data_IF_753553117963
#
_entry.id   IF_753553117963
#
_cell.length_a   1.000
_cell.length_b   1.000
_cell.length_c   1.000
_cell.angle_alpha   90.00
_cell.angle_beta   90.00
_cell.angle_gamma   90.00
#
_symmetry.space_group_name_H-M   'P 1'
#
loop_
_entity.id
_entity.type
_entity.pdbx_description
1 polymer ?
#
# COMPACT_ATOMS: atom_id res chain seq x y z
N UNK A 1 4.62 22.00 -5.82
CA UNK A 1 5.05 21.10 -5.66
C UNK A 1 6.09 20.41 -4.58
N UNK A 2 5.03 19.38 -3.39
CA UNK A 2 5.27 19.67 -1.99
C UNK A 2 6.40 19.01 -1.53
N UNK A 3 7.37 19.33 -0.29
CA UNK A 3 8.46 18.59 0.24
C UNK A 3 8.21 17.05 -0.11
N UNK A 4 6.75 17.05 0.20
CA UNK A 4 6.18 15.33 0.54
C UNK A 4 6.51 14.55 -0.50
N UNK A 5 6.44 15.05 -2.13
CA UNK A 5 6.85 14.57 -3.08
C UNK A 5 7.82 14.34 -3.42
N UNK A 6 9.02 14.99 -2.89
CA UNK A 6 10.74 15.36 -2.94
C UNK A 6 11.08 14.36 -2.32
N UNK A 7 10.58 14.36 -0.84
CA UNK A 7 11.25 13.04 -0.27
C UNK A 7 10.61 11.54 -0.44
N UNK A 8 9.66 11.34 -1.36
CA UNK A 8 9.19 9.89 -1.83
C UNK A 8 10.01 9.46 -2.73
N UNK A 9 10.91 10.34 -3.50
CA UNK A 9 11.89 9.51 -4.11
C UNK A 9 13.36 8.95 -3.76
N UNK A 10 13.05 9.05 -2.32
CA UNK A 10 14.34 8.57 -1.92
C UNK A 10 14.27 8.38 -0.26
N UNK A 11 14.29 7.05 0.28
CA UNK A 11 14.25 6.75 2.08
C UNK A 11 15.27 7.72 2.76
N UNK A 12 14.88 8.18 3.73
CA UNK A 12 15.39 8.79 5.15
C UNK A 12 16.88 8.62 5.09
N UNK A 13 17.68 7.41 4.57
CA UNK A 13 18.73 6.99 4.76
C UNK A 13 19.75 7.17 3.19
N UNK A 14 18.85 7.41 2.02
CA UNK A 14 19.18 7.93 1.16
C UNK A 14 19.62 9.71 0.86
N UNK A 15 18.88 10.17 1.87
CA UNK A 15 18.77 11.67 2.15
C UNK A 15 19.80 11.80 3.08
N UNK A 16 20.30 10.93 3.90
CA UNK A 16 20.69 11.43 5.16
C UNK A 16 22.36 11.54 4.61
N UNK A 17 22.80 10.07 4.22
CA UNK A 17 23.92 9.24 3.48
C UNK A 17 24.16 10.42 2.03
N UNK A 18 23.04 11.22 1.15
CA UNK A 18 23.31 12.78 0.56
C UNK A 18 24.08 13.96 0.92
N UNK A 19 23.64 14.10 2.52
CA UNK A 19 23.92 15.38 3.18
C UNK A 19 24.87 15.02 3.63
N UNK A 20 25.56 14.03 4.36
CA UNK A 20 26.82 13.46 4.65
C UNK A 20 27.62 13.31 3.79
N UNK A 21 27.40 12.56 2.66
CA UNK A 21 28.45 12.29 1.71
C UNK A 21 28.80 13.74 0.80
N UNK A 22 28.17 14.52 0.61
CA UNK A 22 28.10 16.27 0.63
C UNK A 22 28.94 16.94 1.64
N UNK A 23 29.01 16.56 2.39
CA UNK A 23 29.97 17.45 3.91
C UNK A 23 31.14 16.58 3.46
N UNK A 24 31.42 15.04 3.71
CA UNK A 24 32.58 14.44 3.76
C UNK A 24 33.56 14.83 2.38
N UNK A 25 33.14 15.18 1.25
CA UNK A 25 33.52 15.53 0.26
C UNK A 25 34.45 16.46 0.22
N UNK A 26 34.32 17.38 1.43
CA UNK A 26 35.31 18.65 1.44
C UNK A 26 36.17 18.19 2.14
N UNK A 27 36.30 16.79 3.31
CA UNK A 27 37.25 16.49 3.94
C UNK A 27 38.96 15.93 3.13
N UNK A 28 39.90 16.23 3.68
CA UNK A 28 41.17 15.19 3.61
C UNK A 28 40.74 13.73 3.46
N UNK A 29 41.45 13.15 2.27
CA UNK A 29 42.18 11.79 1.72
C UNK A 29 41.85 11.26 3.32
N UNK A 30 41.25 10.19 3.39
CA UNK A 30 40.44 8.94 2.29
C UNK A 30 38.82 9.08 3.10
N UNK A 31 38.80 10.66 3.51
CA UNK A 31 37.02 10.58 3.88
C UNK A 31 36.95 11.15 2.86
N UNK A 32 36.80 12.07 1.81
CA UNK A 32 36.29 12.36 0.06
C UNK A 32 35.37 11.10 -0.14
N UNK A 33 36.71 10.11 0.01
CA UNK A 33 36.03 8.97 -0.98
C UNK A 33 34.90 8.58 -0.25
N UNK A 34 34.53 8.35 0.70
CA UNK A 34 33.79 7.53 1.82
C UNK A 34 32.18 9.07 1.01
N UNK A 35 33.14 10.27 0.98
CA UNK A 35 31.76 11.25 0.72
C UNK A 35 31.49 11.15 -0.58
N UNK A 36 32.29 10.40 -1.48
CA UNK A 36 31.87 10.41 -3.00
C UNK A 36 30.98 8.97 -3.14
N UNK A 37 31.47 7.70 -1.91
CA UNK A 37 30.54 6.33 -2.05
C UNK A 37 29.30 6.73 -1.06
N UNK A 38 29.05 8.11 -0.26
CA UNK A 38 27.54 8.51 0.26
C UNK A 38 27.13 9.25 -0.64
N UNK A 39 27.02 9.95 -1.76
CA UNK A 39 26.66 10.38 -2.84
C UNK A 39 26.14 9.72 -3.85
N UNK A 40 27.03 8.79 -3.88
CA UNK A 40 26.55 7.44 -5.04
C UNK A 40 25.40 6.70 -4.80
N UNK A 41 25.55 6.34 -3.69
CA UNK A 41 24.67 5.65 -2.88
C UNK A 41 23.53 6.08 -2.96
N UNK A 42 23.14 7.07 -2.80
CA UNK A 42 21.97 8.36 -2.46
C UNK A 42 21.55 8.09 -4.24
N UNK A 43 21.99 8.53 -4.96
CA UNK A 43 21.78 8.42 -6.60
C UNK A 43 21.62 7.09 -7.03
N UNK A 44 21.97 5.90 -6.52
CA UNK A 44 21.34 4.66 -6.80
C UNK A 44 20.06 4.48 -5.85
N UNK A 45 19.46 5.44 -5.01
CA UNK A 45 18.40 5.06 -4.36
C UNK A 45 17.60 6.08 -5.43
N UNK A 46 18.23 7.25 -5.54
CA UNK A 46 16.76 8.09 -6.40
C UNK A 46 16.63 7.34 -7.64
N UNK A 47 18.00 6.83 -8.59
CA UNK A 47 18.12 5.84 -9.94
C UNK A 47 16.63 4.51 -9.83
N UNK A 48 17.03 3.85 -8.54
CA UNK A 48 15.91 2.52 -8.61
C UNK A 48 14.43 3.02 -8.39
N UNK A 49 14.43 4.18 -7.97
CA UNK A 49 13.04 4.92 -7.56
C UNK A 49 12.47 5.46 -9.06
N UNK A 50 13.41 6.44 -9.89
CA UNK A 50 12.95 6.63 -11.24
C UNK A 50 12.86 4.94 -12.27
N UNK A 51 13.78 4.18 -11.87
CA UNK A 51 13.66 3.20 -12.58
C UNK A 51 12.52 2.19 -12.26
N UNK A 52 11.44 2.50 -11.62
CA UNK A 52 10.34 1.41 -11.11
C UNK A 52 9.30 2.80 -11.77
N UNK A 53 9.57 4.01 -11.19
CA UNK A 53 8.47 4.93 -12.06
C UNK A 53 8.63 4.45 -13.51
N UNK A 54 9.51 4.39 -14.21
CA UNK A 54 9.58 3.93 -16.11
C UNK A 54 9.18 2.66 -16.37
N UNK A 55 8.94 1.90 -15.52
CA UNK A 55 8.63 0.63 -15.40
C UNK A 55 7.23 0.17 -15.24
N UNK A 56 6.60 1.20 -14.24
CA UNK A 56 4.95 1.69 -14.40
C UNK A 56 4.69 2.30 -15.24
N UNK A 57 5.46 3.65 -15.85
CA UNK A 57 5.11 3.73 -16.92
C UNK A 57 4.71 3.10 -18.43
N UNK A 58 6.04 2.13 -18.76
CA UNK A 58 6.08 1.22 -20.04
C UNK A 58 4.67 0.41 -20.07
N UNK A 59 4.31 -0.46 -19.28
CA UNK A 59 3.22 -1.09 -18.59
C UNK A 59 1.86 0.15 -19.79
N UNK A 60 1.57 1.52 -19.52
CA UNK A 60 1.17 2.09 -19.54
C UNK A 60 1.35 2.54 -21.09
N UNK A 61 2.47 2.74 -21.53
CA UNK A 61 2.68 3.16 -23.26
C UNK A 61 2.36 1.66 -23.88
N UNK A 62 2.57 0.45 -23.28
CA UNK A 62 2.05 -0.69 -23.92
C UNK A 62 0.27 -1.10 -24.07
N UNK A 63 -0.29 -0.78 -23.39
CA UNK A 63 -1.80 -0.66 -23.34
C UNK A 63 -2.57 0.42 -24.08
N UNK A 64 -1.28 1.33 -24.35
CA UNK A 64 -1.87 2.55 -25.42
C UNK A 64 -1.65 1.97 -26.58
N UNK A 65 -0.53 0.78 -26.59
CA UNK A 65 -0.88 0.38 -28.22
C UNK A 65 -1.00 -0.66 -28.70
N UNK A 66 -1.93 -1.34 -27.55
CA UNK A 66 -2.80 -2.22 -28.13
C UNK A 66 -4.14 -1.60 -28.16
N UNK A 67 -4.46 0.22 -27.64
CA UNK A 67 -5.99 0.72 -27.96
C UNK A 67 -6.43 0.56 -26.69
N UNK A 68 -5.93 -0.01 -25.68
CA UNK A 68 -6.70 -0.11 -24.43
C UNK A 68 -6.01 1.14 -23.43
N UNK A 69 -6.62 1.59 -22.60
CA UNK A 69 -6.36 2.75 -21.68
C UNK A 69 -6.20 1.88 -20.34
N UNK A 70 -4.74 2.14 -19.43
CA UNK A 70 -4.94 1.20 -18.18
C UNK A 70 -6.15 2.09 -16.82
N UNK A 71 -6.74 1.63 -16.33
CA UNK A 71 -7.61 2.54 -15.35
C UNK A 71 -7.18 3.36 -14.04
N UNK A 72 -5.98 2.69 -13.79
CA UNK A 72 -4.69 3.17 -12.78
C UNK A 72 -3.51 3.17 -12.75
N UNK A 73 -3.02 3.79 -12.27
CA UNK A 73 -1.31 4.33 -11.98
C UNK A 73 -1.20 4.24 -10.72
N UNK A 74 -0.13 2.70 -9.67
CA UNK A 74 0.20 3.70 -8.62
C UNK A 74 1.60 3.42 -8.60
N UNK A 75 2.05 4.34 -7.77
CA UNK A 75 3.35 5.31 -7.98
C UNK A 75 3.51 4.77 -6.30
N UNK A 76 4.62 3.92 -5.72
CA UNK A 76 4.78 3.62 -4.38
C UNK A 76 4.01 3.44 -3.55
N UNK A 77 4.53 3.10 -2.19
CA UNK A 77 4.03 2.84 -0.89
C UNK A 77 3.79 3.13 -0.18
N UNK A 78 3.06 3.03 0.96
CA UNK A 78 2.69 3.95 2.59
C UNK A 78 1.56 4.64 2.09
N UNK A 79 1.65 6.15 2.52
CA UNK A 79 0.97 6.78 2.45
C UNK A 79 0.16 7.67 1.63
N UNK A 80 -0.65 7.75 1.12
CA UNK A 80 -0.94 8.44 0.02
C UNK A 80 -1.01 10.29 0.03
N UNK A 81 0.03 10.59 -0.87
CA UNK A 81 0.18 12.12 -0.98
C UNK A 81 -0.82 13.06 -1.78
N UNK A 82 -1.21 11.88 -3.24
CA UNK A 82 -2.19 12.32 -4.33
C UNK A 82 -2.81 11.58 -5.11
N UNK A 83 -3.77 12.10 -5.34
CA UNK A 83 -4.79 11.48 -6.29
C UNK A 83 -4.82 12.43 -7.56
N UNK A 84 -5.04 11.71 -8.54
CA UNK A 84 -5.15 13.01 -9.94
C UNK A 84 -5.52 12.18 -11.25
N UNK A 85 -5.59 12.46 -12.00
CA UNK A 85 -5.85 12.15 -13.15
C UNK A 85 -4.61 12.45 -14.23
N UNK A 86 -4.11 11.48 -15.12
CA UNK A 86 -3.38 11.50 -16.27
C UNK A 86 -3.79 10.60 -17.16
N UNK A 87 -4.31 11.80 -17.62
CA UNK A 87 -5.08 11.29 -19.28
C UNK A 87 -6.49 10.58 -19.03
N UNK A 88 -6.57 9.41 -19.17
CA UNK A 88 -8.17 8.95 -19.01
C UNK A 88 -7.60 7.47 -17.94
N UNK A 89 -6.31 7.75 -17.18
CA UNK A 89 -6.41 6.85 -16.45
C UNK A 89 -6.03 7.83 -14.61
N UNK A 90 -6.73 6.92 -13.67
CA UNK A 90 -6.12 7.65 -12.24
C UNK A 90 -5.04 7.41 -12.07
N UNK A 91 -3.84 8.45 -11.47
CA UNK A 91 -2.67 8.31 -10.92
C UNK A 91 -2.68 8.14 -9.28
N UNK A 92 -2.38 7.50 -8.61
CA UNK A 92 -2.13 7.41 -7.32
C UNK A 92 -0.63 7.74 -6.45
N UNK A 93 -0.17 9.01 -5.99
CA UNK A 93 1.36 8.79 -5.41
C UNK A 93 1.48 8.86 -4.60
N UNK A 94 2.19 7.46 -3.60
CA UNK A 94 1.84 7.88 -2.25
C UNK A 94 3.41 8.13 -1.72
N UNK A 95 3.97 7.88 -0.68
CA UNK A 95 4.90 8.52 -0.02
C UNK A 95 6.68 8.17 -0.19
N UNK A 96 6.03 6.65 -0.61
CA UNK A 96 7.61 6.02 -0.70
C UNK A 96 7.38 5.44 -1.97
N UNK A 97 8.59 5.45 -3.23
CA UNK A 97 8.29 5.64 -4.19
C UNK A 97 9.38 3.67 -4.87
N UNK A 98 8.73 2.79 -3.99
CA UNK A 98 9.32 1.19 -3.91
C UNK A 98 8.83 0.34 -4.48
N UNK A 99 7.67 0.92 -5.37
CA UNK A 99 7.21 -0.39 -5.64
C UNK A 99 6.22 0.51 -6.70
N UNK A 100 5.06 0.08 -7.31
CA UNK A 100 3.54 0.61 -8.01
C UNK A 100 2.94 -0.39 -8.68
N UNK A 101 1.83 -0.51 -9.13
CA UNK A 101 1.39 -1.54 -10.29
C UNK A 101 0.63 -0.63 -11.32
N UNK A 102 0.27 -0.81 -12.65
CA UNK A 102 -0.48 -0.37 -13.28
C UNK A 102 -1.90 -1.62 -13.22
N UNK A 103 -3.06 -0.91 -13.10
CA UNK A 103 -4.20 -1.70 -13.57
C UNK A 103 -4.26 -1.42 -14.99
N UNK A 104 -4.26 -2.74 -15.60
CA UNK A 104 -4.57 -2.46 -17.03
C UNK A 104 -6.20 -2.33 -17.97
N UNK A 105 -7.29 -2.97 -17.11
CA UNK A 105 -8.18 -3.04 -17.32
C UNK A 105 -8.52 -3.38 -19.43
N UNK A 106 -8.23 -4.55 -19.92
CA UNK A 106 -8.03 -4.81 -20.69
C UNK A 106 -9.22 -5.37 -21.32
N UNK A 107 -10.10 -4.83 -22.28
CA UNK A 107 -11.46 -4.98 -22.80
C UNK A 107 -12.11 -6.29 -23.50
N UNK A 108 -12.69 -6.76 -23.00
CA UNK A 108 -13.28 -8.24 -23.21
C UNK A 108 -13.48 -8.64 -24.72
N UNK A 109 -12.80 -9.79 -25.23
CA UNK A 109 -13.13 -10.01 -26.94
C UNK A 109 -11.46 -11.09 -27.46
N UNK A 110 -11.42 -10.95 -28.42
CA UNK A 110 -10.82 -12.48 -29.26
C UNK A 110 -9.37 -12.50 -29.25
N UNK A 111 -8.46 -11.37 -28.77
CA UNK A 111 -7.61 -10.74 -28.28
C UNK A 111 -7.15 -10.55 -27.05
N UNK A 112 -8.24 -10.86 -26.55
CA UNK A 112 -7.74 -10.43 -24.67
C UNK A 112 -6.39 -10.60 -24.02
N UNK A 113 -6.20 -11.88 -24.37
CA UNK A 113 -5.01 -12.94 -23.94
C UNK A 113 -3.58 -11.93 -24.89
N UNK A 114 -3.47 -11.53 -26.02
CA UNK A 114 -2.36 -10.77 -26.64
C UNK A 114 -1.96 -9.58 -26.23
N UNK A 115 -3.50 -8.78 -26.05
CA UNK A 115 -3.53 -7.40 -25.56
C UNK A 115 -2.92 -7.03 -23.98
N UNK A 116 -3.69 -8.03 -23.04
CA UNK A 116 -2.67 -8.08 -22.09
C UNK A 116 -1.64 -8.46 -21.58
N UNK A 117 -1.15 -9.74 -23.10
CA UNK A 117 0.72 -10.12 -22.72
C UNK A 117 1.24 -8.75 -23.58
N UNK A 118 0.96 -7.74 -24.13
CA UNK A 118 1.93 -6.86 -24.83
C UNK A 118 1.50 -5.81 -23.44
N UNK A 119 0.42 -5.63 -23.05
CA UNK A 119 0.59 -4.98 -21.94
C UNK A 119 1.38 -5.09 -20.97
N UNK A 120 1.57 -5.81 -20.22
CA UNK A 120 2.23 -6.56 -19.13
C UNK A 120 3.77 -6.56 -19.60
N UNK A 121 4.16 -7.01 -20.82
CA UNK A 121 5.75 -7.10 -21.40
C UNK A 121 6.18 -5.27 -21.57
N UNK A 122 5.74 -4.55 -21.56
CA UNK A 122 5.82 -3.37 -21.28
C UNK A 122 6.63 -2.70 -20.30
N UNK A 123 6.25 -3.02 -19.56
CA UNK A 123 7.13 -2.42 -17.74
C UNK A 123 8.61 -2.78 -18.57
N UNK A 124 8.75 -4.48 -18.01
CA UNK A 124 10.57 -4.93 -18.67
C UNK A 124 10.96 -4.54 -19.78
N UNK A 125 9.92 -4.18 -20.77
CA UNK A 125 10.88 -3.65 -22.13
C UNK A 125 11.75 -2.47 -22.18
N UNK A 126 10.75 -1.06 -21.65
CA UNK A 126 11.22 -0.13 -21.95
C UNK A 126 12.18 0.05 -20.41
N UNK A 127 12.05 -0.35 -19.73
CA UNK A 127 13.21 -0.89 -18.48
C UNK A 127 14.65 -0.96 -19.10
N UNK A 128 14.37 -2.45 -19.90
CA UNK A 128 15.65 -2.87 -20.71
C UNK A 128 15.83 -2.36 -21.65
N UNK A 129 15.22 -1.29 -22.29
CA UNK A 129 15.49 -0.54 -23.62
C UNK A 129 16.51 1.03 -22.94
N UNK A 130 16.06 1.15 -22.19
CA UNK A 130 16.47 2.46 -21.36
C UNK A 130 17.91 2.01 -21.24
N UNK A 131 18.09 1.26 -20.04
CA UNK A 131 18.79 0.70 -19.65
C UNK A 131 20.19 0.40 -20.72
N UNK A 132 19.78 -0.37 -21.39
CA UNK A 132 20.78 -0.51 -22.52
C UNK A 132 21.02 0.44 -23.27
N UNK A 133 20.63 1.74 -23.42
CA UNK A 133 21.16 2.97 -24.18
C UNK A 133 21.57 3.76 -23.49
N UNK A 134 21.03 3.70 -21.99
CA UNK A 134 22.12 4.79 -20.99
C UNK A 134 23.68 3.96 -20.87
N UNK A 135 23.41 2.64 -20.76
CA UNK A 135 25.01 2.16 -20.27
C UNK A 135 25.47 2.04 -22.19
N UNK A 136 25.27 2.06 -23.02
CA UNK A 136 25.92 2.87 -24.09
C UNK A 136 26.37 3.86 -24.22
N UNK A 137 26.18 4.52 -23.91
CA UNK A 137 26.23 6.31 -24.45
C UNK A 137 27.66 6.83 -22.88
N UNK A 138 27.51 5.94 -21.61
CA UNK A 138 28.65 6.18 -20.73
C UNK A 138 29.71 5.68 -20.92
N UNK A 139 30.81 6.71 -20.78
CA UNK A 139 32.56 6.04 -20.60
C UNK A 139 32.69 5.31 -19.60
N UNK A 140 33.34 4.00 -19.77
CA UNK A 140 33.81 2.86 -18.84
C UNK A 140 34.65 3.50 -17.67
N UNK A 141 34.63 4.13 -17.10
CA UNK A 141 35.44 4.56 -15.35
C UNK A 141 34.23 4.00 -14.34
N UNK A 142 34.28 3.50 -13.70
CA UNK A 142 33.63 2.57 -12.80
C UNK A 142 33.83 2.63 -11.34
N UNK A 143 34.64 3.77 -11.21
CA UNK A 143 35.18 3.94 -9.65
C UNK A 143 34.23 5.03 -8.97
N UNK A 144 33.37 3.88 -8.49
CA UNK A 144 32.24 4.36 -7.20
C UNK A 144 32.66 5.68 -5.74
N UNK A 145 33.53 5.14 -5.65
CA UNK A 145 34.73 5.87 -4.32
C UNK A 145 35.56 7.48 -5.20
N UNK A 146 35.50 7.69 -6.18
CA UNK A 146 36.08 8.78 -6.51
C UNK A 146 35.59 9.77 -8.35
N UNK A 147 34.70 8.83 -8.10
CA UNK A 147 33.79 9.37 -9.53
C UNK A 147 32.40 9.82 -9.27
N UNK A 148 31.49 10.82 -9.94
CA UNK A 148 29.43 10.49 -9.33
C UNK A 148 29.44 9.68 -10.64
N UNK A 149 29.26 7.80 -10.54
CA UNK A 149 28.59 6.88 -11.17
C UNK A 149 27.05 6.91 -11.94
N UNK A 150 26.24 7.97 -11.45
CA UNK A 150 24.67 8.02 -11.21
C UNK A 150 24.50 6.95 -12.76
N UNK A 151 24.73 7.89 -13.73
CA UNK A 151 24.07 7.56 -15.03
C UNK A 151 24.74 5.79 -15.75
N UNK A 152 25.55 5.17 -14.83
CA UNK A 152 25.79 3.93 -15.16
C UNK A 152 24.89 3.14 -14.11
N UNK A 153 25.10 3.78 -13.30
CA UNK A 153 24.16 2.52 -12.09
C UNK A 153 22.62 2.85 -12.62
N UNK A 154 21.96 3.86 -13.09
CA UNK A 154 20.66 3.73 -13.18
C UNK A 154 20.56 3.12 -14.48
N UNK A 155 21.12 2.80 -15.32
CA UNK A 155 21.35 2.01 -16.89
C UNK A 155 21.46 0.56 -15.86
N UNK A 156 22.04 0.30 -14.97
CA UNK A 156 21.73 -0.90 -14.31
C UNK A 156 20.64 -1.15 -13.22
N UNK A 157 20.50 -0.18 -12.56
CA UNK A 157 18.82 -0.35 -11.82
C UNK A 157 17.52 -0.97 -13.30
N UNK A 158 17.85 0.00 -14.45
CA UNK A 158 16.79 -0.45 -15.25
C UNK A 158 17.10 -1.57 -16.02
N UNK A 159 17.88 -2.29 -16.04
CA UNK A 159 18.18 -3.42 -16.13
C UNK A 159 17.93 -4.60 -15.34
N UNK A 160 18.28 -4.05 -14.13
CA UNK A 160 18.06 -5.04 -13.28
C UNK A 160 16.43 -5.01 -12.72
N UNK A 161 15.81 -4.11 -13.00
CA UNK A 161 13.99 -3.87 -12.83
C UNK A 161 13.30 -5.13 -13.92
N UNK A 162 13.94 -4.58 -15.17
CA UNK A 162 13.27 -5.15 -16.08
C UNK A 162 13.76 -6.76 -16.28
N UNK A 163 14.78 -7.10 -16.06
CA UNK A 163 15.44 -8.36 -16.34
C UNK A 163 14.59 -9.09 -15.02
N UNK A 164 14.62 -8.60 -14.30
CA UNK A 164 14.07 -9.32 -12.74
C UNK A 164 12.38 -9.68 -13.15
N UNK A 165 11.35 -8.74 -13.54
CA UNK A 165 9.86 -8.84 -13.90
C UNK A 165 9.80 -9.49 -14.69
N UNK A 166 10.99 -10.21 -15.50
CA UNK A 166 10.68 -11.31 -16.91
C UNK A 166 11.12 -12.55 -15.91
N UNK A 167 11.10 -12.80 -15.06
CA UNK A 167 11.72 -14.19 -14.23
C UNK A 167 10.04 -14.20 -13.73
N UNK A 168 9.18 -15.42 -13.79
CA UNK A 168 8.09 -16.23 -13.59
C UNK A 168 7.72 -16.62 -11.98
N UNK A 169 7.62 -14.88 -11.12
CA UNK A 169 7.56 -15.38 -9.98
C UNK A 169 6.49 -15.03 -9.15
N UNK A 170 5.60 -15.88 -8.27
CA UNK A 170 4.95 -15.62 -7.76
C UNK A 170 5.07 -15.29 -5.75
N UNK A 171 4.97 -14.26 -5.33
CA UNK A 171 4.72 -13.79 -3.48
C UNK A 171 3.57 -13.44 -3.14
N UNK A 172 3.47 -14.09 -1.79
CA UNK A 172 2.46 -13.38 -0.75
C UNK A 172 2.39 -12.15 -0.50
N UNK A 173 2.16 -10.73 -1.16
CA UNK A 173 2.35 -9.59 -0.66
C UNK A 173 0.92 -9.40 0.32
N UNK A 174 0.89 -9.48 1.75
CA UNK A 174 0.27 -9.05 3.07
C UNK A 174 -1.42 -10.56 2.81
N UNK A 175 -0.24 -11.54 2.95
CA UNK A 175 -1.25 -12.40 2.32
C UNK A 175 -1.96 -13.07 0.89
N UNK A 176 -2.04 -12.21 0.11
CA UNK A 176 -2.78 -12.14 -0.75
C UNK A 176 -1.35 -12.73 -2.15
N UNK A 177 -1.89 -13.99 -2.69
CA UNK A 177 -0.63 -14.07 -3.77
C UNK A 177 -0.65 -13.47 -4.88
N UNK A 178 0.32 -12.73 -5.41
CA UNK A 178 0.33 -11.55 -6.40
C UNK A 178 1.27 -12.17 -7.11
N UNK A 179 1.04 -12.60 -8.76
CA UNK A 179 1.91 -13.17 -9.95
C UNK A 179 2.07 -11.80 -10.64
N UNK A 180 3.75 -11.75 -10.28
CA UNK A 180 4.56 -10.78 -11.24
C UNK A 180 4.25 -10.62 -12.64
N UNK A 181 4.99 -9.84 -13.14
CA UNK A 181 4.75 -9.72 -14.69
C UNK A 181 5.52 -11.25 -16.13
N UNK A 182 6.04 -11.64 -15.85
CA UNK A 182 7.13 -12.72 -16.01
C UNK A 182 6.01 -13.78 -15.58
N UNK A 183 5.23 -13.94 -14.52
CA UNK A 183 4.55 -14.80 -14.46
C UNK A 183 3.03 -15.44 -15.39
N UNK A 184 2.82 -13.56 -15.38
CA UNK A 184 1.29 -13.32 -15.93
C UNK A 184 1.39 -13.66 -17.31
N UNK A 185 3.02 -13.54 -18.05
CA UNK A 185 3.13 -13.19 -19.41
C UNK A 185 3.38 -14.94 -19.90
N UNK A 186 3.76 -15.47 -18.64
CA UNK A 186 3.97 -17.33 -18.99
C UNK A 186 3.00 -17.91 -18.97
N UNK A 187 1.86 -17.00 -17.73
CA UNK A 187 0.23 -18.26 -18.23
C UNK A 187 -0.12 -17.78 -19.43
N UNK A 188 -0.18 -16.54 -20.02
CA UNK A 188 -0.91 -16.63 -20.82
C UNK A 188 -0.26 -17.05 -21.93
N UNK A 189 0.91 -17.46 -22.33
CA UNK A 189 1.68 -18.45 -23.72
C UNK A 189 1.08 -19.88 -23.48
N UNK A 190 1.46 -20.10 -21.79
CA UNK A 190 0.73 -21.36 -21.89
C UNK A 190 -0.62 -21.82 -22.04
N UNK A 191 -1.54 -20.21 -22.50
CA UNK A 191 -3.59 -21.00 -22.27
C UNK A 191 -3.74 -20.61 -20.61
N UNK A 192 -3.06 -20.94 -19.52
CA UNK A 192 -3.48 -20.74 -18.30
C UNK A 192 -3.79 -19.80 -17.67
N UNK A 193 -3.77 -18.26 -18.16
CA UNK A 193 -4.71 -17.28 -18.03
C UNK A 193 -5.65 -17.33 -18.08
N UNK A 194 -6.50 -17.25 -16.93
CA UNK A 194 -7.86 -16.92 -17.22
C UNK A 194 -8.38 -15.67 -16.79
N UNK A 195 -9.46 -15.16 -17.42
CA UNK A 195 -9.89 -14.41 -17.01
C UNK A 195 -11.06 -14.43 -15.61
N UNK A 196 -11.07 -13.80 -14.62
CA UNK A 196 -11.87 -14.03 -13.29
C UNK A 196 -12.76 -12.96 -13.17
N UNK A 197 -13.04 -11.85 -13.84
CA UNK A 197 -13.80 -10.80 -13.65
C UNK A 197 -14.29 -10.47 -15.16
N UNK A 198 -15.27 -9.79 -15.43
CA UNK A 198 -15.38 -8.99 -16.85
C UNK A 198 -14.86 -7.72 -16.23
N UNK A 199 -14.39 -6.79 -17.80
CA UNK A 199 -14.26 -5.47 -17.49
C UNK A 199 -14.99 -4.59 -17.11
N UNK A 200 -16.09 -4.73 -16.70
CA UNK A 200 -17.28 -3.99 -16.10
C UNK A 200 -17.19 -4.18 -14.77
N UNK A 201 -16.99 -5.30 -14.16
CA UNK A 201 -17.06 -5.58 -12.74
C UNK A 201 -15.41 -5.54 -11.87
N UNK A 202 -14.61 -5.35 -13.01
CA UNK A 202 -13.40 -4.39 -12.51
C UNK A 202 -13.39 -2.96 -12.44
N UNK A 203 -14.22 -2.38 -13.13
CA UNK A 203 -14.56 -0.56 -13.30
C UNK A 203 -15.45 -0.70 -12.28
N UNK A 204 -16.22 -1.27 -11.79
CA UNK A 204 -17.34 -0.92 -10.86
C UNK A 204 -16.32 -1.65 -9.65
N UNK A 205 -16.02 -2.26 -9.25
CA UNK A 205 -14.97 -2.49 -8.58
C UNK A 205 -13.97 -1.26 -8.04
N UNK A 206 -13.00 -1.21 -8.79
CA UNK A 206 -12.28 0.36 -9.18
C UNK A 206 -12.82 1.59 -8.40
N UNK A 207 -14.28 1.64 -8.83
CA UNK A 207 -15.22 2.92 -8.73
C UNK A 207 -15.39 2.54 -6.63
N UNK A 208 -15.75 1.42 -6.32
CA UNK A 208 -16.38 0.78 -4.79
C UNK A 208 -14.99 1.70 -3.97
N UNK A 209 -13.78 0.98 -5.08
CA UNK A 209 -12.51 1.55 -4.03
C UNK A 209 -12.14 3.09 -3.63
N UNK A 210 -12.35 3.47 -4.87
CA UNK A 210 -12.29 4.92 -5.36
C UNK A 210 -13.14 5.97 -3.87
N UNK A 211 -14.33 5.44 -4.04
CA UNK A 211 -15.50 5.49 -3.04
C UNK A 211 -14.83 5.36 -1.71
N UNK A 212 -14.15 4.17 -0.99
CA UNK A 212 -13.79 3.86 0.38
C UNK A 212 -12.65 4.94 0.65
N UNK A 213 -11.77 5.24 0.05
CA UNK A 213 -10.82 6.46 -0.12
C UNK A 213 -11.31 7.54 0.32
N UNK A 214 -12.57 8.11 -0.85
CA UNK A 214 -13.19 9.34 -0.57
C UNK A 214 -13.68 9.25 1.14
N UNK A 215 -13.84 7.94 1.56
CA UNK A 215 -14.79 7.58 2.87
C UNK A 215 -16.54 7.94 2.32
N UNK A 216 -16.88 7.40 1.41
CA UNK A 216 -18.03 7.43 0.80
C UNK A 216 -19.00 6.03 0.70
N UNK A 217 -19.09 5.64 1.65
CA UNK A 217 -19.26 4.22 1.58
C UNK A 217 -20.75 3.59 1.59
N UNK A 218 -21.61 4.40 1.38
CA UNK A 218 -22.63 3.71 0.59
C UNK A 218 -23.05 3.97 -0.60
N UNK A 219 -21.71 4.53 -1.63
CA UNK A 219 -21.56 4.79 -2.73
C UNK A 219 -20.50 3.48 -3.34
N UNK A 220 -19.88 3.23 -2.72
CA UNK A 220 -19.01 1.91 -2.36
C UNK A 220 -20.16 0.67 -2.23
N UNK A 221 -20.68 1.10 -1.23
CA UNK A 221 -21.69 -0.28 -0.98
C UNK A 221 -22.44 -0.66 -2.39
N UNK A 222 -23.10 0.14 -2.69
CA UNK A 222 -24.02 0.16 -4.00
C UNK A 222 -22.44 -0.39 -5.23
N UNK A 223 -21.84 0.29 -5.61
CA UNK A 223 -21.08 -0.23 -6.45
C UNK A 223 -20.29 -1.84 -6.16
N UNK A 224 -20.12 -2.72 -5.24
CA UNK A 224 -19.71 -3.89 -4.58
C UNK A 224 -20.77 -4.53 -4.70
N UNK A 225 -22.32 -4.30 -4.26
CA UNK A 225 -23.13 -5.11 -4.52
C UNK A 225 -23.58 -5.12 -6.27
N UNK A 226 -23.07 -4.19 -6.78
CA UNK A 226 -23.38 -4.56 -8.70
C UNK A 226 -22.38 -5.57 -9.03
N UNK A 227 -20.67 -5.37 -8.35
CA UNK A 227 -20.10 -6.29 -8.77
C UNK A 227 -20.74 -7.64 -8.18
N UNK A 228 -20.72 -7.55 -7.19
CA UNK A 228 -20.92 -9.01 -6.41
C UNK A 228 -22.26 -10.22 -7.62
N UNK A 229 -23.24 -8.72 -7.59
CA UNK A 229 -24.31 -9.30 -8.68
C UNK A 229 -23.49 -9.83 -10.29
N UNK A 230 -22.81 -9.30 -10.74
CA UNK A 230 -21.65 -9.43 -11.95
C UNK A 230 -20.87 -10.77 -11.96
N UNK A 231 -20.32 -10.96 -10.86
CA UNK A 231 -19.46 -11.57 -10.18
C UNK A 231 -19.83 -13.09 -9.48
N UNK A 232 -21.55 -13.36 -9.38
CA UNK A 232 -22.15 -14.54 -8.71
C UNK A 232 -21.43 -15.91 -9.25
N UNK A 233 -21.19 -16.04 -10.76
CA UNK A 233 -20.74 -16.81 -11.10
C UNK A 233 -19.02 -17.34 -11.16
N UNK A 234 -18.31 -16.20 -10.93
CA UNK A 234 -17.19 -16.34 -11.39
C UNK A 234 -16.33 -16.96 -10.20
N UNK A 235 -16.86 -17.52 -9.59
CA UNK A 235 -16.41 -18.49 -8.72
C UNK A 235 -16.12 -17.74 -6.96
N UNK A 236 -15.40 -18.42 -6.09
CA UNK A 236 -15.48 -18.23 -4.37
C UNK A 236 -14.53 -17.17 -3.89
N UNK A 237 -13.78 -16.95 -4.79
CA UNK A 237 -12.72 -16.06 -4.40
C UNK A 237 -13.00 -14.42 -4.44
N UNK A 238 -13.61 -14.06 -5.84
CA UNK A 238 -14.24 -12.95 -6.28
C UNK A 238 -15.32 -12.45 -5.14
N UNK A 239 -16.22 -13.52 -5.29
CA UNK A 239 -17.63 -13.55 -4.32
C UNK A 239 -17.26 -13.01 -2.84
N UNK A 240 -16.56 -13.60 -2.18
CA UNK A 240 -15.39 -13.53 -1.21
C UNK A 240 -14.81 -11.33 -0.73
N UNK A 241 -13.97 -11.38 -1.63
CA UNK A 241 -13.27 -10.56 -1.61
C UNK A 241 -14.59 -9.29 -2.20
N UNK A 242 -15.21 -9.76 -2.51
CA UNK A 242 -16.76 -8.43 -2.86
C UNK A 242 -17.41 -8.08 -1.26
N UNK A 243 -17.82 -9.67 -1.17
CA UNK A 243 -18.21 -9.74 0.55
C UNK A 243 -17.90 -8.93 1.45
N UNK A 244 -16.42 -9.20 1.85
CA UNK A 244 -15.91 -8.67 2.47
C UNK A 244 -15.79 -7.08 2.75
N UNK A 245 -15.31 -6.25 1.21
CA UNK A 245 -15.19 -4.90 0.93
C UNK A 245 -17.37 -4.65 1.39
N UNK A 246 -17.97 -5.31 1.38
CA UNK A 246 -19.08 -4.76 1.81
C UNK A 246 -19.41 -4.84 3.01
N UNK A 247 -18.82 -5.59 4.04
CA UNK A 247 -19.11 -6.03 5.15
C UNK A 247 -18.00 -4.82 5.53
N UNK A 248 -16.86 -4.28 5.03
CA UNK A 248 -16.63 -3.07 5.35
C UNK A 248 -16.80 -1.63 5.32
N UNK A 249 -18.29 -1.45 4.28
CA UNK A 249 -18.63 -0.60 4.27
C UNK A 249 -19.45 -0.52 5.16
N UNK A 250 -20.46 -1.92 5.45
CA UNK A 250 -21.30 -1.65 6.58
C UNK A 250 -20.51 -1.05 7.88
N UNK A 251 -19.49 -1.28 8.13
CA UNK A 251 -18.51 -1.11 9.53
C UNK A 251 -18.58 0.28 9.25
N UNK A 252 -17.72 0.60 8.66
CA UNK A 252 -17.65 2.19 8.59
C UNK A 252 -19.03 3.00 8.39
N UNK A 253 -20.20 2.31 7.94
CA UNK A 253 -21.76 2.82 8.24
C UNK A 253 -22.41 2.83 9.34
N UNK A 254 -21.58 2.52 10.18
CA UNK A 254 -21.90 1.79 11.97
C UNK A 254 -23.16 0.85 11.89
N UNK A 255 -23.50 -0.21 10.53
CA UNK A 255 -24.32 -0.84 10.44
C UNK A 255 -23.12 -2.68 11.32
N UNK A 256 -23.49 -2.44 12.19
CA UNK A 256 -22.29 -3.78 12.44
C UNK A 256 -22.81 -4.72 13.09
N UNK A 257 -23.82 -5.27 12.80
CA UNK A 257 -24.70 -6.36 12.42
C UNK A 257 -24.72 -6.99 11.23
N UNK A 258 -25.07 -5.79 10.29
CA UNK A 258 -24.79 -6.33 8.72
C UNK A 258 -23.55 -6.81 8.00
N UNK A 259 -22.94 -5.80 8.72
CA UNK A 259 -21.18 -6.11 8.64
C UNK A 259 -20.72 -7.51 9.18
N UNK A 260 -21.21 -7.89 10.56
CA UNK A 260 -20.68 -9.52 10.80
C UNK A 260 -21.64 -10.29 10.35
N UNK A 261 -22.75 -10.09 10.04
CA UNK A 261 -23.54 -11.15 8.77
C UNK A 261 -23.03 -11.64 7.61
N UNK A 262 -22.23 -10.40 6.76
CA UNK A 262 -21.63 -10.61 5.54
C UNK A 262 -20.61 -10.91 5.61
N UNK A 263 -19.49 -10.83 6.43
CA UNK A 263 -18.13 -11.55 7.28
C UNK A 263 -18.64 -13.10 7.71
N UNK A 264 -19.60 -13.48 8.07
CA UNK A 264 -19.61 -14.49 8.13
C UNK A 264 -19.62 -15.28 6.77
N UNK A 265 -20.06 -15.10 6.24
CA UNK A 265 -20.82 -15.58 4.69
C UNK A 265 -19.48 -15.45 4.02
N UNK A 266 -18.32 -14.66 4.07
CA UNK A 266 -16.78 -15.25 3.83
C UNK A 266 -15.79 -16.01 4.75
N UNK A 267 -16.32 -15.81 5.94
CA UNK A 267 -15.70 -16.93 7.18
C UNK A 267 -16.15 -18.03 6.37
N UNK A 268 -17.23 -18.53 6.09
CA UNK A 268 -17.62 -20.22 5.93
C UNK A 268 -17.12 -20.71 4.75
N UNK A 269 -16.79 -19.60 3.63
CA UNK A 269 -15.60 -20.03 2.11
C UNK A 269 -13.93 -20.14 2.84
N UNK A 270 -14.08 -19.71 3.94
CA UNK A 270 -12.30 -19.96 3.90
C UNK A 270 -11.32 -21.23 4.28
N UNK A 271 -12.50 -22.38 4.38
CA UNK A 271 -12.18 -23.70 4.23
C UNK A 271 -11.32 -23.96 2.57
N UNK A 272 -11.76 -23.26 1.45
CA UNK A 272 -11.21 -23.12 0.60
C UNK A 272 -10.35 -22.32 0.10
N UNK A 273 -8.85 -22.84 -0.27
CA UNK A 273 -7.37 -22.47 -0.31
C UNK A 273 -7.75 -21.32 -1.08
N UNK A 274 -8.71 -20.88 -2.31
CA UNK A 274 -8.66 -20.06 -2.68
C UNK A 274 -9.16 -18.73 -1.87
N UNK A 275 -10.27 -18.83 -0.88
CA UNK A 275 -10.29 -17.56 0.08
C UNK A 275 -10.02 -17.61 1.01
N UNK A 276 -8.36 -18.57 1.66
CA UNK A 276 -7.85 -18.66 2.79
C UNK A 276 -6.78 -17.23 2.96
N UNK A 277 -6.36 -16.74 2.14
CA UNK A 277 -5.60 -15.35 2.08
C UNK A 277 -6.43 -14.16 2.59
N UNK A 278 -7.61 -14.63 2.58
CA UNK A 278 -8.22 -13.32 3.28
C UNK A 278 -9.00 -13.63 4.54
N UNK A 279 -8.38 -14.73 5.32
CA UNK A 279 -8.55 -14.74 6.74
C UNK A 279 -7.89 -14.28 7.50
N UNK A 280 -6.65 -13.56 7.41
CA UNK A 280 -5.95 -12.67 8.21
C UNK A 280 -7.03 -10.72 8.23
N UNK A 281 -7.48 -10.55 6.93
CA UNK A 281 -8.17 -9.70 6.73
C UNK A 281 -9.61 -9.80 7.41
N UNK A 282 -10.14 -10.62 7.39
CA UNK A 282 -11.34 -10.58 8.07
C UNK A 282 -11.34 -10.95 9.43
N UNK A 283 -10.47 -11.48 9.91
CA UNK A 283 -10.23 -11.23 11.56
C UNK A 283 -9.90 -9.86 12.03
N UNK A 284 -9.03 -9.68 11.40
CA UNK A 284 -9.11 -8.06 11.74
C UNK A 284 -10.28 -7.10 11.53
N UNK A 285 -11.06 -7.65 10.63
CA UNK A 285 -12.35 -6.37 10.66
C UNK A 285 -13.50 -7.07 11.52
N UNK A 286 -13.11 -8.29 12.09
CA UNK A 286 -13.90 -9.04 13.16
C UNK A 286 -13.78 -7.36 14.33
N UNK A 287 -12.21 -8.02 14.53
CA UNK A 287 -11.29 -7.31 15.69
C UNK A 287 -11.91 -5.74 16.36
N UNK A 288 -11.35 -5.34 14.45
CA UNK A 288 -12.24 -3.72 14.47
C UNK A 288 -13.65 -2.96 14.95
N UNK A 289 -14.50 -4.45 14.69
CA UNK A 289 -16.15 -4.15 14.70
C UNK A 289 -16.42 -4.22 16.55
N UNK A 290 -15.67 -5.65 17.13
CA UNK A 290 -15.93 -5.35 18.55
C UNK A 290 -14.99 -4.65 19.44
N UNK A 291 -14.03 -3.97 18.63
CA UNK A 291 -13.27 -2.97 20.00
C UNK A 291 -14.37 -1.61 19.80
N UNK A 292 -14.97 -1.92 18.38
CA UNK A 292 -15.94 -0.29 18.24
C UNK A 292 -16.81 -0.69 18.80
N UNK A 293 -17.24 -1.77 19.34
CA UNK A 293 -18.67 -2.12 20.29
C UNK A 293 -18.16 -2.14 21.58
N UNK A 294 -16.87 -2.21 21.88
CA UNK A 294 -16.75 -2.33 23.33
C UNK A 294 -16.12 -3.75 23.78
N UNK A 295 -16.37 -4.41 22.93
CA UNK A 295 -16.62 -6.14 23.65
C UNK A 295 -14.86 -6.40 23.03
N UNK A 296 -14.11 -6.23 24.21
CA UNK A 296 -12.98 -6.37 24.33
C UNK A 296 -12.37 -7.57 24.49
N UNK A 297 -13.01 -8.61 24.54
CA UNK A 297 -12.26 -10.39 24.84
C UNK A 297 -12.55 -10.56 23.25
N UNK A 298 -13.69 -9.96 22.29
CA UNK A 298 -14.36 -10.69 21.25
C UNK A 298 -12.95 -9.95 20.38
N UNK A 299 -12.89 -8.65 20.57
CA UNK A 299 -11.78 -8.21 19.63
C UNK A 299 -9.98 -8.50 19.92
N UNK A 300 -10.06 -8.96 21.49
CA UNK A 300 -8.76 -9.57 21.86
C UNK A 300 -8.63 -11.01 20.83
N UNK A 301 -9.27 -11.73 20.85
CA UNK A 301 -9.52 -13.27 20.21
C UNK A 301 -9.38 -12.57 18.55
N UNK A 302 -9.98 -11.76 17.99
CA UNK A 302 -10.19 -11.72 17.01
C UNK A 302 -8.80 -11.20 16.21
N UNK A 303 -7.95 -10.12 16.78
CA UNK A 303 -7.32 -9.65 16.70
C UNK A 303 -5.97 -10.54 17.09
N UNK A 304 -6.06 -11.54 17.92
CA UNK A 304 -4.54 -12.75 18.02
C UNK A 304 -4.79 -13.49 16.99
N UNK A 305 -6.08 -14.05 16.21
CA UNK A 305 -5.68 -14.36 14.50
C UNK A 305 -5.44 -13.69 13.64
N UNK A 306 -5.84 -12.80 13.68
CA UNK A 306 -5.52 -11.66 12.22
C UNK A 306 -3.63 -11.50 12.69
N UNK A 307 -3.64 -11.33 13.50
CA UNK A 307 -1.69 -11.00 14.00
C UNK A 307 -1.03 -12.17 13.85
N UNK A 308 -1.73 -13.70 13.94
CA UNK A 308 -0.93 -15.17 14.09
C UNK A 308 -1.01 -14.73 12.07
N UNK A 309 -1.87 -14.75 11.91
CA UNK A 309 -2.07 -14.77 10.09
C UNK A 309 -0.63 -13.92 9.24
N UNK A 310 -1.03 -12.57 10.17
CA UNK A 310 -0.07 -11.54 9.35
C UNK A 310 0.27 -10.83 9.81
N UNK A 311 1.58 -11.36 10.58
CA UNK A 311 2.35 -10.38 11.74
C UNK A 311 3.08 -9.43 11.62
N UNK A 312 3.13 -9.45 10.11
CA UNK A 312 4.01 -7.45 9.64
C UNK A 312 3.38 -6.74 8.84
N UNK A 313 1.51 -7.00 9.02
CA UNK A 313 0.98 -6.07 8.10
C UNK A 313 0.37 -5.24 8.86
N UNK A 314 0.78 -3.89 8.56
CA UNK A 314 0.88 -2.51 9.67
C UNK A 314 -0.77 -2.51 9.90
N UNK A 315 -2.16 -2.24 9.34
CA UNK A 315 -3.32 -2.51 9.54
C UNK A 315 -3.90 -3.55 10.63
N UNK A 316 -3.24 -4.20 10.62
CA UNK A 316 -3.69 -5.69 11.71
C UNK A 316 -2.55 -5.13 12.86
N UNK A 317 -1.52 -4.85 12.88
CA UNK A 317 -0.42 -4.60 14.10
C UNK A 317 -1.22 -2.95 14.88
N UNK A 318 -1.74 -2.32 14.02
CA UNK A 318 -2.27 -1.01 14.55
C UNK A 318 -3.50 -1.61 15.45
N UNK A 319 -4.73 -2.16 14.47
CA UNK A 319 -5.64 -2.78 15.24
C UNK A 319 -5.38 -3.47 16.65
N UNK A 320 -4.31 -4.09 16.54
CA UNK A 320 -3.78 -5.05 17.68
C UNK A 320 -3.39 -3.97 18.61
N UNK A 321 -2.68 -2.64 18.53
CA UNK A 321 -2.23 -1.92 18.99
C UNK A 321 -3.24 -1.60 20.36
N UNK A 322 -4.32 -0.91 19.19
CA UNK A 322 -5.72 -0.14 19.70
C UNK A 322 -6.16 -1.50 21.08
N UNK A 323 -6.39 -2.60 20.49
CA UNK A 323 -6.23 -3.56 21.90
C UNK A 323 -6.02 -3.93 22.67
N UNK A 324 -4.37 -3.92 22.72
CA UNK A 324 -3.55 -3.86 23.67
C UNK A 324 -3.75 -2.82 24.82
N UNK A 325 -4.29 -1.48 24.10
CA UNK A 325 -4.16 -0.13 25.29
C UNK A 325 -6.07 -0.61 25.40
N UNK A 326 -6.59 -0.90 25.35
CA UNK A 326 -8.14 -1.13 25.59
C UNK A 326 -7.95 -2.20 26.73
N UNK A 327 -6.54 -3.20 26.98
CA UNK A 327 -6.54 -4.22 27.83
C UNK A 327 -5.82 -3.93 28.93
N UNK A 328 -5.28 -1.88 28.95
CA UNK A 328 -4.37 -1.54 29.66
C UNK A 328 -3.29 -2.12 29.53
N UNK A 329 -2.43 -2.76 28.58
CA UNK A 329 -1.57 -3.68 28.31
C UNK A 329 -0.44 -2.07 27.94
N UNK A 330 -0.45 -0.85 28.83
CA UNK A 330 0.09 0.26 27.84
C UNK A 330 1.39 0.46 27.44
N UNK A 331 2.53 -1.09 28.24
CA UNK A 331 3.66 -0.81 27.19
C UNK A 331 3.93 -1.67 25.91
N UNK A 332 3.25 -2.65 25.59
CA UNK A 332 2.43 -3.44 24.44
C UNK A 332 2.35 -2.83 23.32
N UNK A 333 1.22 -2.01 23.85
CA UNK A 333 0.59 -0.78 23.49
C UNK A 333 1.55 0.48 22.38
N UNK A 334 2.17 0.91 23.28
CA UNK A 334 3.40 2.19 22.27
C UNK A 334 4.28 0.79 21.89
N UNK A 335 4.62 0.03 22.28
CA UNK A 335 5.98 -0.58 21.33
C UNK A 335 4.84 -1.12 19.75
N UNK A 336 3.87 -1.05 19.94
CA UNK A 336 2.83 -1.64 18.33
C UNK A 336 2.44 -0.22 17.78
N UNK A 337 2.22 0.43 18.52
CA UNK A 337 1.77 1.93 17.53
C UNK A 337 2.53 2.66 17.63
N UNK A 338 3.56 2.87 18.19
CA UNK A 338 4.73 4.38 18.19
C UNK A 338 5.05 3.80 17.04
N UNK A 339 5.79 2.90 16.27
CA UNK A 339 6.80 3.07 15.02
C UNK A 339 6.09 3.16 13.92
N UNK A 340 4.39 3.53 13.87
CA UNK A 340 3.86 3.44 12.56
C UNK A 340 2.89 5.23 12.83
N UNK A 341 2.89 5.69 14.03
CA UNK A 341 2.70 6.99 14.22
C UNK A 341 3.77 8.21 13.12
N UNK A 342 2.93 8.97 12.32
CA UNK A 342 3.54 9.81 11.60
C UNK A 342 2.63 11.12 11.33
N UNK A 343 3.47 12.16 12.12
CA UNK A 343 2.68 13.13 12.10
C UNK A 343 2.73 14.27 11.13
N UNK A 344 3.67 13.84 9.35
CA UNK A 344 3.27 14.42 8.80
C UNK A 344 2.13 14.22 7.86
N UNK A 345 1.32 13.07 8.31
CA UNK A 345 0.20 12.60 7.52
C UNK A 345 -1.26 12.58 8.37
N UNK A 346 -2.14 13.21 7.90
CA UNK A 346 -3.47 13.08 8.64
C UNK A 346 -4.32 12.27 7.82
N UNK A 347 -4.73 11.23 8.38
CA UNK A 347 -5.52 10.03 8.10
C UNK A 347 -6.07 9.54 8.91
N UNK A 348 -7.21 8.58 8.79
CA UNK A 348 -8.09 7.93 10.29
C UNK A 348 -6.60 7.16 10.73
N UNK A 349 -6.47 6.22 10.77
CA UNK A 349 -4.92 5.43 11.07
C UNK A 349 -3.88 6.45 11.70
N UNK A 350 -3.40 7.12 11.42
CA UNK A 350 -2.21 8.43 12.51
C UNK A 350 -3.23 9.28 13.25
N UNK A 351 -4.42 9.43 12.73
CA UNK A 351 -5.73 9.50 13.86
C UNK A 351 -5.74 9.23 15.08
N UNK A 352 -6.38 7.54 14.73
CA UNK A 352 -6.42 6.50 15.86
C UNK A 352 -5.02 6.11 16.70
N UNK A 353 -4.01 6.02 16.01
CA UNK A 353 -2.92 5.76 16.73
C UNK A 353 -2.75 7.17 17.91
N UNK A 354 -2.89 8.25 17.37
CA UNK A 354 -2.35 9.67 18.07
C UNK A 354 -3.31 9.57 19.35
N UNK A 355 -5.01 9.23 19.39
CA UNK A 355 -5.59 8.75 19.53
C UNK A 355 -5.68 7.70 21.27
N UNK A 356 -5.15 6.91 20.71
CA UNK A 356 -4.69 6.04 21.61
C UNK A 356 -3.30 6.14 22.15
N UNK A 357 -2.63 6.87 21.85
CA UNK A 357 -0.83 7.15 22.42
C UNK A 357 -1.16 7.95 23.36
N UNK A 358 -1.82 9.04 23.18
CA UNK A 358 -2.20 10.16 24.23
C UNK A 358 -2.85 9.31 25.33
N UNK A 359 -3.45 8.09 25.52
CA UNK A 359 -3.73 7.57 26.96
C UNK A 359 -2.56 6.72 27.17
N UNK A 360 -2.27 5.98 26.18
CA UNK A 360 -0.81 5.59 27.09
C UNK A 360 0.13 6.67 27.34
N UNK A 361 0.41 7.36 26.71
CA UNK A 361 1.39 8.66 27.11
C UNK A 361 1.21 9.04 28.90
N UNK A 362 0.24 9.53 28.98
CA UNK A 362 -0.99 10.01 30.28
C UNK A 362 -0.72 8.77 30.98
N UNK A 363 -1.46 7.49 31.31
CA UNK A 363 -0.81 6.92 32.30
C UNK A 363 0.85 6.33 32.63
N UNK A 364 1.29 6.22 31.46
CA UNK A 364 3.10 6.66 31.51
C UNK A 364 3.75 7.72 32.10
N UNK A 365 2.61 8.67 32.55
CA UNK A 365 3.42 9.92 32.84
C UNK A 365 4.14 10.63 31.84
N UNK A 366 4.51 10.26 30.14
CA UNK A 366 5.33 11.15 29.61
C UNK A 366 4.81 12.11 28.72
N UNK A 367 4.55 13.60 29.29
CA UNK A 367 3.52 14.85 29.34
C UNK A 367 3.54 15.41 28.06
N UNK A 368 5.33 15.64 27.55
CA UNK A 368 5.19 15.98 26.08
C UNK A 368 5.30 14.97 25.23
N UNK A 369 5.00 13.66 25.09
CA UNK A 369 4.55 12.91 24.25
C UNK A 369 3.04 13.07 23.73
N UNK A 370 2.50 13.15 25.37
CA UNK A 370 1.20 13.12 25.11
C UNK A 370 0.64 13.96 24.57
N UNK A 371 1.01 15.77 24.87
CA UNK A 371 0.65 17.06 24.72
C UNK A 371 1.04 17.42 22.99
N UNK A 372 1.62 16.35 22.99
CA UNK A 372 1.91 16.59 21.10
C UNK A 372 1.34 15.58 20.64
N UNK A 373 0.92 14.19 20.73
CA UNK A 373 -0.48 13.49 20.12
C UNK A 373 -1.75 14.04 20.24
N UNK A 374 -2.04 14.63 21.59
CA UNK A 374 -3.02 15.50 21.39
C UNK A 374 -3.30 16.43 20.70
N UNK A 375 -2.38 17.55 20.98
CA UNK A 375 -2.50 18.59 19.96
C UNK A 375 -2.96 17.78 18.09
N UNK A 376 -2.30 17.43 17.83
CA UNK A 376 -2.44 16.61 16.41
C UNK A 376 -3.94 16.10 16.03
N UNK A 377 -4.02 15.46 17.57
CA UNK A 377 -5.57 15.32 17.38
C UNK A 377 -6.82 16.26 17.16
N UNK A 378 -6.38 17.53 18.21
CA UNK A 378 -7.11 18.32 18.02
C UNK A 378 -7.56 19.46 17.06
N UNK A 379 -5.94 19.44 16.24
CA UNK A 379 -5.91 19.96 14.83
C UNK A 379 -7.12 19.59 14.00
N UNK A 380 -7.14 18.47 13.85
CA UNK A 380 -7.32 17.55 12.84
C UNK A 380 -8.74 16.94 13.36
N UNK A 381 -9.49 17.61 14.00
CA UNK A 381 -11.07 16.54 14.54
C UNK A 381 -11.72 16.60 14.08
N UNK A 382 -11.83 17.59 12.60
CA UNK A 382 -12.89 17.40 11.58
C UNK A 382 -12.71 16.04 10.57
N UNK A 383 -11.52 15.65 10.44
CA UNK A 383 -11.19 14.30 9.74
C UNK A 383 -11.57 13.16 10.28
N UNK A 384 -12.24 12.92 11.66
CA UNK A 384 -12.71 11.80 12.37
C UNK A 384 -13.48 10.90 11.56
N UNK A 385 -13.46 9.88 10.98
CA UNK A 385 -14.86 9.32 10.39
C UNK A 385 -15.54 8.65 11.29
N UNK A 386 -16.79 8.64 11.18
CA UNK A 386 -17.99 7.95 11.81
C UNK A 386 -17.00 7.32 13.02
N UNK A 387 -16.38 6.12 12.76
CA UNK A 387 -15.85 5.24 13.63
C UNK A 387 -14.93 5.44 14.22
N UNK A 388 -13.88 6.51 13.97
CA UNK A 388 -12.75 7.08 14.51
C UNK A 388 -13.76 8.21 15.55
N UNK A 389 -14.59 8.77 16.04
CA UNK A 389 -14.85 9.59 16.46
C UNK A 389 -15.72 9.05 17.71
N UNK A 390 -16.53 7.50 17.75
CA UNK A 390 -16.70 6.27 18.54
C UNK A 390 -15.50 6.22 19.46
N UNK A 391 -14.55 5.91 18.96
CA UNK A 391 -13.22 5.64 19.78
C UNK A 391 -12.79 6.86 20.14
N UNK A 392 -12.53 8.11 19.93
CA UNK A 392 -12.29 9.19 20.21
C UNK A 392 -13.27 9.50 21.48
N UNK A 393 -14.59 9.23 21.65
CA UNK A 393 -15.34 10.44 22.60
C UNK A 393 -15.11 8.77 24.02
N UNK A 394 -14.90 7.63 23.54
CA UNK A 394 -14.30 6.94 24.58
C UNK A 394 -13.54 6.85 25.34
N UNK A 395 -12.22 7.77 24.82
CA UNK A 395 -11.03 7.65 25.00
C UNK A 395 -11.27 8.73 25.59
N UNK A 396 -11.64 10.11 25.72
CA UNK A 396 -11.55 11.17 26.07
C UNK A 396 -12.32 10.94 27.34
N UNK A 397 -13.81 10.33 27.47
CA UNK A 397 -13.94 9.88 28.56
C UNK A 397 -12.90 9.12 29.61
N UNK A 398 -12.01 7.89 29.41
CA UNK A 398 -10.67 7.55 30.19
C UNK A 398 -9.73 8.71 30.59
N UNK A 399 -9.84 9.86 29.82
CA UNK A 399 -8.47 10.83 29.58
C UNK A 399 -9.08 11.91 31.35
N UNK A 400 -10.59 12.27 31.11
CA UNK A 400 -11.31 12.54 31.62
C UNK A 400 -11.45 12.03 33.08
N UNK A 401 -11.18 11.10 33.11
CA UNK A 401 -12.06 10.15 34.49
C UNK A 401 -13.69 10.28 34.75
N UNK A 402 -14.20 10.68 33.76
CA UNK A 402 -15.56 10.49 33.97
C UNK A 402 -15.46 9.03 33.38
#
# INVERSE_FOLDING_TARGET
MTKKLLLAFMSKYGWMSLIFGTIALFMPMPFNRFGMMGINYSFCLLGLSIALITHEWGHWVFTRLVGEYPKRIVIGTGHMLMRTHFFKSKLNLNSKFQGGYVMLNIRDGKYYGLKTFVGVLGGPLVNIAIGVAVIMMVPFSIDFSDTITFSIWFGYMQLLIGLANLLPSRKKINGFPMDFDGRIMLNILLGKYKKEASSEAIDLSMEGEDYVAEHRYDEALTKFEECLKLCSESGPTLTSTFRFNIGLCYFHLGNYDEALRTLKKVEDLLTLKEVEHLAGYLHNLYANIYLVQGDIEKATAAGQQALHLLPEFDPIRHTWGCILVENEEWDRGEEMLSPQMDFDYVNSTTLLIAIYLTLVYQQQGKSKKKERCWEFVQLHLAELNLVDKVIYERILLKLTGQ
#
